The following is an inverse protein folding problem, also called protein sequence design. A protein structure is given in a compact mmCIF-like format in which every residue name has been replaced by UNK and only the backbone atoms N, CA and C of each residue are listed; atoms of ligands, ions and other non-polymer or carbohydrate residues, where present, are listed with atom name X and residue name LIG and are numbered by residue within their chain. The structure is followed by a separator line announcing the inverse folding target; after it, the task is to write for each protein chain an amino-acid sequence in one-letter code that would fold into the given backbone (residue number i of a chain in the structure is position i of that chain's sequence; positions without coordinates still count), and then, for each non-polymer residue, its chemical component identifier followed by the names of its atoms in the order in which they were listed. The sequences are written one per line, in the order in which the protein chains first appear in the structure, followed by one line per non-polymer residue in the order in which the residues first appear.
data_IF_351328973749
#
_entry.id   IF_351328973749
#
_cell.length_a   1.000
_cell.length_b   1.000
_cell.length_c   1.000
_cell.angle_alpha   90.00
_cell.angle_beta   90.00
_cell.angle_gamma   90.00
#
_symmetry.space_group_name_H-M   'P 1'
#
loop_
_entity.id
_entity.type
_entity.pdbx_description
1 polymer ?
#
# COMPACT_ATOMS: atom_id res chain seq x y z
N UNK A 1 -13.98 12.90 11.30
CA UNK A 1 -14.05 11.85 12.04
C UNK A 1 -12.64 11.51 13.27
N UNK A 2 -13.40 11.14 14.36
CA UNK A 2 -12.38 10.77 15.30
C UNK A 2 -11.06 9.85 15.10
N UNK A 3 -10.22 10.03 15.00
CA UNK A 3 -8.75 8.99 14.83
C UNK A 3 -8.95 7.95 15.67
N UNK A 4 -9.64 7.32 16.23
CA UNK A 4 -9.76 5.94 16.51
C UNK A 4 -8.64 5.31 16.18
N UNK A 5 -7.55 4.98 16.85
CA UNK A 5 -6.63 3.92 17.10
C UNK A 5 -7.32 2.95 16.47
N UNK A 6 -7.20 2.06 15.11
CA UNK A 6 -7.53 0.90 15.38
C UNK A 6 -7.51 0.27 16.07
N UNK A 7 -7.86 -0.95 17.13
CA UNK A 7 -6.81 -1.68 18.20
C UNK A 7 -6.55 -2.93 17.07
N UNK A 8 -6.12 -3.68 17.35
CA UNK A 8 -5.27 -5.13 16.51
C UNK A 8 -6.51 -6.13 17.08
N UNK A 9 -6.89 -6.54 15.75
CA UNK A 9 -7.87 -7.83 15.74
C UNK A 9 -6.98 -9.43 15.54
N UNK A 10 -7.15 -9.96 16.93
CA UNK A 10 -6.67 -11.58 16.68
C UNK A 10 -7.46 -12.31 15.50
N UNK A 11 -6.69 -12.94 14.89
CA UNK A 11 -6.64 -13.78 13.45
C UNK A 11 -6.68 -14.77 13.69
N UNK A 12 -6.74 -16.32 13.02
CA UNK A 12 -5.72 -17.75 12.70
C UNK A 12 -5.64 -17.86 11.34
N UNK A 13 -4.45 -17.67 11.16
CA UNK A 13 -4.15 -18.06 9.59
C UNK A 13 -4.28 -19.72 9.50
N UNK A 14 -5.53 -19.37 8.62
CA UNK A 14 -6.21 -20.98 8.33
C UNK A 14 -5.50 -21.74 7.32
N UNK A 15 -4.81 -20.85 6.31
CA UNK A 15 -4.50 -21.84 5.50
C UNK A 15 -3.07 -21.16 4.94
N UNK A 16 -2.27 -21.39 4.27
CA UNK A 16 -0.92 -20.76 3.21
C UNK A 16 -0.90 -21.96 1.98
N UNK A 17 -0.59 -20.68 0.69
CA UNK A 17 -1.18 -21.48 -0.37
C UNK A 17 0.49 -20.84 -0.91
N UNK A 18 1.21 -21.54 -2.04
CA UNK A 18 1.59 -21.09 -2.83
C UNK A 18 0.97 -20.85 -4.16
N UNK A 19 1.21 -19.46 -4.40
CA UNK A 19 0.68 -19.11 -5.89
C UNK A 19 1.52 -19.04 -7.04
N UNK A 20 2.81 -18.71 -6.85
CA UNK A 20 3.60 -18.85 -7.39
C UNK A 20 5.45 -18.91 -7.13
N UNK A 21 6.42 -19.14 -7.58
CA UNK A 21 7.50 -19.12 -7.29
C UNK A 21 8.19 -17.74 -6.67
N UNK A 22 8.17 -17.79 -5.57
CA UNK A 22 8.07 -17.05 -4.33
C UNK A 22 7.15 -16.45 -3.87
N UNK A 23 5.78 -16.68 -4.05
CA UNK A 23 4.81 -15.58 -3.56
C UNK A 23 3.83 -17.01 -3.15
N UNK A 24 3.24 -16.42 -1.48
CA UNK A 24 2.64 -17.37 -0.77
C UNK A 24 1.07 -16.60 -0.20
N UNK A 25 -0.17 -17.07 -0.78
CA UNK A 25 -1.21 -16.32 -0.39
C UNK A 25 -1.66 -16.83 1.51
N UNK A 26 -1.74 -16.39 2.47
CA UNK A 26 -2.25 -16.53 3.34
C UNK A 26 -4.05 -16.04 3.69
N UNK A 27 -4.91 -17.28 4.38
CA UNK A 27 -5.86 -16.79 4.60
C UNK A 27 -5.95 -16.79 6.14
N UNK A 28 -6.64 -15.28 6.48
CA UNK A 28 -6.87 -15.11 7.76
C UNK A 28 -8.17 -14.76 8.05
N UNK A 29 -8.75 -15.89 9.09
CA UNK A 29 -10.48 -16.16 9.91
C UNK A 29 -10.28 -15.43 11.35
N UNK A 30 -11.34 -15.05 11.49
CA UNK A 30 -11.38 -14.69 12.62
C UNK A 30 -12.05 -15.87 13.98
N UNK A 31 -11.82 -15.49 15.17
CA UNK A 31 -11.82 -16.81 16.36
C UNK A 31 -13.58 -17.13 15.91
N UNK A 32 -14.36 -15.83 15.86
CA UNK A 32 -16.06 -16.32 15.75
C UNK A 32 -16.50 -15.02 15.55
N UNK A 33 -17.61 -15.28 14.57
CA UNK A 33 -18.19 -13.75 13.42
C UNK A 33 -17.87 -13.86 12.32
N UNK A 34 -18.26 -12.34 11.53
CA UNK A 34 -17.75 -12.07 10.63
C UNK A 34 -16.45 -11.27 10.65
N UNK A 35 -15.09 -10.99 9.74
CA UNK A 35 -14.09 -9.68 9.66
C UNK A 35 -14.65 -8.65 9.68
N UNK A 36 -14.55 -7.43 9.88
CA UNK A 36 -14.91 -6.00 9.22
C UNK A 36 -14.76 -5.91 7.91
N UNK A 37 -16.14 -5.39 6.91
CA UNK A 37 -16.24 -5.06 5.71
C UNK A 37 -14.88 -4.73 5.44
N UNK A 38 -14.91 -4.40 3.64
CA UNK A 38 -14.11 -3.79 3.29
C UNK A 38 -14.56 -3.41 1.82
N UNK A 39 -13.95 -2.32 1.21
CA UNK A 39 -13.90 -2.14 -0.51
C UNK A 39 -12.43 -2.31 -0.97
N UNK A 40 -12.40 -2.70 -2.13
CA UNK A 40 -11.59 -3.05 -3.15
C UNK A 40 -10.51 -1.99 -3.13
N UNK A 41 -9.22 -2.15 -3.17
CA UNK A 41 -7.93 -1.53 -2.84
C UNK A 41 -7.34 -1.20 -1.47
N UNK A 42 -8.15 -1.98 -0.37
CA UNK A 42 -7.78 -2.05 0.87
C UNK A 42 -6.64 -2.81 1.24
N UNK A 43 -6.11 -2.38 2.58
CA UNK A 43 -4.93 -3.39 2.93
C UNK A 43 -5.12 -3.31 4.23
N UNK A 44 -4.77 -4.56 5.01
CA UNK A 44 -3.79 -4.69 6.09
C UNK A 44 -3.06 -4.24 6.96
N UNK A 45 -2.77 -4.41 8.39
CA UNK A 45 -0.96 -4.25 8.56
C UNK A 45 -1.56 -5.94 9.36
N UNK A 46 -0.62 -6.38 9.02
CA UNK A 46 -0.13 -7.84 9.93
C UNK A 46 1.27 -7.95 10.61
N UNK A 47 0.90 -8.01 12.08
CA UNK A 47 1.64 -8.11 12.73
C UNK A 47 2.19 -9.70 12.91
N UNK A 48 3.66 -9.60 12.86
CA UNK A 48 4.07 -11.24 12.73
C UNK A 48 4.70 -11.89 14.13
N UNK A 49 4.92 -12.75 13.55
CA UNK A 49 5.51 -13.32 15.37
C UNK A 49 7.20 -13.12 16.25
N UNK A 50 7.78 -12.30 15.15
CA UNK A 50 8.99 -11.22 15.73
C UNK A 50 8.80 -9.99 16.14
N UNK A 51 7.15 -9.73 15.88
CA UNK A 51 7.07 -8.52 16.23
C UNK A 51 6.59 -7.39 15.17
N UNK A 52 7.03 -7.77 13.98
CA UNK A 52 7.39 -7.09 12.84
C UNK A 52 6.17 -6.52 12.11
N UNK A 53 6.13 -5.21 11.92
CA UNK A 53 4.40 -4.92 11.50
C UNK A 53 4.63 -4.83 10.01
N UNK A 54 3.82 -5.40 8.77
CA UNK A 54 3.87 -4.81 7.78
C UNK A 54 2.41 -5.37 6.76
N UNK A 55 2.34 -4.05 6.02
CA UNK A 55 1.02 -3.80 4.97
C UNK A 55 0.88 -4.76 3.99
N UNK A 56 -0.27 -5.12 3.68
CA UNK A 56 -0.48 -6.19 2.56
C UNK A 56 -1.94 -6.09 2.15
N UNK A 57 -2.39 -5.32 0.65
CA UNK A 57 -3.13 -5.38 0.12
C UNK A 57 -3.86 -6.83 0.51
N UNK A 58 -5.83 -6.46 0.72
CA UNK A 58 -6.85 -7.82 0.38
C UNK A 58 -6.97 -8.28 -0.71
N UNK A 59 -7.01 -9.27 -0.85
CA UNK A 59 -7.09 -9.81 -2.09
C UNK A 59 -7.95 -10.88 -2.64
N UNK A 60 -9.07 -11.23 -0.86
CA UNK A 60 -10.37 -11.80 -1.04
C UNK A 60 -11.06 -11.15 -1.96
N UNK A 61 -12.83 -11.67 -1.87
CA UNK A 61 -14.12 -11.24 -2.52
C UNK A 61 -14.31 -10.49 -1.24
N UNK A 62 -14.33 -9.09 -1.49
CA UNK A 62 -14.88 -8.30 -0.93
C UNK A 62 -16.87 -8.41 0.22
N UNK A 63 -16.88 -9.40 -0.43
CA UNK A 63 -18.41 -9.86 -0.45
C UNK A 63 -18.41 -11.34 0.60
N UNK A 64 -17.07 -11.58 0.50
CA UNK A 64 -16.95 -12.45 1.96
C UNK A 64 -16.14 -12.27 3.31
N UNK A 65 -16.72 -11.84 3.80
CA UNK A 65 -16.06 -11.27 5.11
C UNK A 65 -16.07 -12.48 5.81
N UNK A 66 -15.98 -13.87 5.85
CA UNK A 66 -16.16 -15.22 6.66
C UNK A 66 -13.90 -15.45 6.42
N UNK A 67 -13.40 -14.83 6.25
CA UNK A 67 -11.95 -14.75 5.81
C UNK A 67 -11.33 -13.59 5.02
N UNK A 68 -10.16 -13.16 5.44
CA UNK A 68 -8.99 -12.47 4.38
C UNK A 68 -8.16 -13.00 3.62
N UNK A 69 -8.07 -12.60 2.62
CA UNK A 69 -6.56 -13.32 1.63
C UNK A 69 -5.78 -11.86 1.59
N UNK A 70 -4.93 -12.29 1.51
CA UNK A 70 -3.10 -11.54 1.45
C UNK A 70 -2.53 -12.23 0.46
N UNK A 71 -1.82 -11.64 0.58
CA UNK A 71 -0.33 -12.62 -0.78
C UNK A 71 0.90 -12.04 -0.59
N UNK A 72 2.10 -12.56 -0.12
CA UNK A 72 3.22 -11.82 0.34
C UNK A 72 4.47 -12.22 -1.08
N UNK A 73 5.06 -11.25 -1.27
CA UNK A 73 6.55 -12.15 -2.38
C UNK A 73 7.48 -11.81 -1.60
N UNK A 74 8.38 -13.34 -1.85
CA UNK A 74 9.32 -13.33 -1.06
C UNK A 74 10.59 -12.03 -1.29
N UNK A 75 10.99 -11.00 -0.47
CA UNK A 75 11.92 -10.44 -1.01
C UNK A 75 12.73 -10.18 -0.05
N UNK A 76 14.56 -10.85 -0.48
CA UNK A 76 15.70 -11.53 0.27
C UNK A 76 16.18 -10.07 1.24
N UNK A 77 16.35 -9.29 -0.14
CA UNK A 77 17.30 -7.71 0.12
C UNK A 77 16.12 -6.74 1.19
N UNK A 78 14.81 -7.07 1.25
CA UNK A 78 13.72 -6.29 2.21
C UNK A 78 14.13 -6.70 3.88
N UNK A 79 13.35 -5.96 4.48
CA UNK A 79 13.40 -5.82 6.34
C UNK A 79 12.78 -6.63 6.62
N UNK A 80 12.91 -8.29 6.12
CA UNK A 80 12.47 -9.18 7.01
C UNK A 80 11.49 -9.85 6.80
N UNK A 81 10.08 -9.27 7.10
CA UNK A 81 9.04 -9.46 6.92
C UNK A 81 8.29 -10.43 5.79
N UNK A 82 8.63 -10.12 4.76
CA UNK A 82 8.46 -10.95 3.99
C UNK A 82 9.27 -12.39 3.98
N UNK A 83 10.34 -12.53 4.33
CA UNK A 83 11.49 -13.98 4.58
C UNK A 83 10.62 -14.74 6.01
N UNK A 84 10.22 -13.62 6.97
CA UNK A 84 9.67 -14.10 8.01
C UNK A 84 8.06 -15.09 7.62
N UNK A 85 7.29 -14.66 6.78
CA UNK A 85 6.08 -14.88 6.61
C UNK A 85 6.29 -16.37 5.70
N UNK A 86 7.58 -16.34 5.16
CA UNK A 86 7.86 -17.95 3.81
C UNK A 86 8.48 -18.52 4.54
N UNK A 87 9.37 -18.10 5.31
CA UNK A 87 10.58 -19.29 6.28
C UNK A 87 9.56 -19.49 7.63
N UNK A 88 8.78 -19.40 8.45
CA UNK A 88 7.70 -19.57 9.34
C UNK A 88 6.59 -20.45 9.28
N UNK A 89 6.17 -21.44 10.24
CA UNK A 89 5.31 -21.79 9.82
C UNK A 89 4.05 -21.24 10.86
N UNK A 90 3.47 -20.30 9.95
CA UNK A 90 2.11 -19.63 10.25
C UNK A 90 0.70 -20.54 10.33
N UNK A 91 0.77 -21.76 9.63
CA UNK A 91 -0.73 -22.25 9.57
C UNK A 91 -0.80 -23.03 10.95
N UNK A 92 -2.31 -22.55 11.52
CA UNK A 92 -2.63 -22.81 12.57
C UNK A 92 -2.27 -21.72 13.75
N UNK A 93 -1.76 -20.64 13.24
CA UNK A 93 -1.23 -19.87 14.06
C UNK A 93 -1.55 -18.19 14.34
N UNK A 94 -2.26 -17.82 15.61
CA UNK A 94 -2.92 -16.54 15.86
C UNK A 94 -1.75 -15.36 15.44
N UNK A 95 -2.02 -14.80 14.50
CA UNK A 95 -1.26 -13.29 14.44
C UNK A 95 -2.40 -12.15 14.58
N UNK A 96 -1.82 -11.01 14.91
CA UNK A 96 -2.60 -9.55 14.49
C UNK A 96 -2.95 -9.05 13.49
N UNK A 97 -3.75 -7.90 13.21
CA UNK A 97 -3.88 -7.40 12.17
C UNK A 97 -4.76 -6.11 12.58
N UNK A 98 -4.49 -4.95 11.88
CA UNK A 98 -5.30 -3.91 12.26
C UNK A 98 -5.71 -3.26 10.46
N UNK A 99 -6.59 -2.93 10.70
CA UNK A 99 -7.54 -2.52 8.71
C UNK A 99 -8.68 -2.85 9.50
N UNK A 100 -8.96 -3.78 8.13
CA UNK A 100 -8.59 -2.53 6.82
C UNK A 100 -8.86 -1.29 6.67
N UNK A 101 -7.52 -0.49 5.87
CA UNK A 101 -7.75 1.14 5.57
C UNK A 101 -7.96 0.87 3.97
N UNK A 102 -7.99 2.00 3.48
CA UNK A 102 -8.33 2.33 2.10
C UNK A 102 -7.68 3.46 1.50
N UNK A 103 -6.26 3.49 0.80
CA UNK A 103 -5.95 4.58 0.61
C UNK A 103 -5.53 4.41 -1.39
N UNK A 104 -6.09 3.25 -1.81
CA UNK A 104 -6.23 3.05 -3.25
C UNK A 104 -7.90 3.02 -3.43
N UNK A 105 -9.24 3.08 -3.27
CA UNK A 105 -9.89 3.16 -3.48
C UNK A 105 -10.74 2.86 -4.65
N UNK A 106 -11.37 2.05 -4.92
CA UNK A 106 -12.08 1.51 -6.45
C UNK A 106 -13.32 2.78 -6.67
N UNK A 107 -12.93 4.29 -7.43
CA UNK A 107 -14.12 5.19 -7.82
C UNK A 107 -14.79 4.73 -8.27
N UNK A 108 -16.33 4.93 -8.77
CA UNK A 108 -17.04 4.48 -9.92
C UNK A 108 -16.57 5.10 -10.97
N UNK A 109 -16.48 4.55 -12.14
CA UNK A 109 -16.35 5.09 -13.88
C UNK A 109 -17.12 4.23 -14.50
N UNK A 110 -17.39 4.51 -15.76
CA UNK A 110 -18.13 3.90 -16.61
C UNK A 110 -16.83 2.47 -16.96
N UNK A 111 -15.99 2.87 -17.00
CA UNK A 111 -14.59 1.70 -17.67
C UNK A 111 -13.44 1.86 -17.07
N UNK A 112 -12.97 0.75 -16.75
CA UNK A 112 -11.79 0.37 -16.15
C UNK A 112 -10.44 -0.11 -16.83
N UNK A 113 -9.09 0.29 -17.32
CA UNK A 113 -8.63 0.07 -17.00
C UNK A 113 -7.02 -0.44 -15.80
N UNK A 114 -6.79 -1.75 -16.00
CA UNK A 114 -6.15 -2.49 -14.69
C UNK A 114 -4.85 -2.72 -15.29
N UNK A 115 -3.34 -2.15 -14.89
CA UNK A 115 -2.47 -2.43 -14.98
C UNK A 115 -1.75 -3.61 -13.49
N UNK A 116 -1.22 -4.58 -13.71
CA UNK A 116 -0.65 -4.90 -12.78
C UNK A 116 0.71 -5.50 -13.09
N UNK A 117 1.65 -5.25 -12.31
CA UNK A 117 2.96 -5.72 -12.40
C UNK A 117 3.83 -6.64 -11.15
N UNK A 118 3.61 -7.88 -11.55
CA UNK A 118 4.31 -8.80 -10.79
C UNK A 118 2.96 -8.92 -9.52
N UNK A 119 3.73 -9.04 -7.76
CA UNK A 119 2.64 -8.62 -6.76
C UNK A 119 1.62 -7.51 -7.02
N UNK A 120 1.73 -6.43 -7.36
CA UNK A 120 0.94 -5.73 -7.63
C UNK A 120 -0.41 -5.81 -8.37
N UNK A 121 -0.75 -7.35 -8.50
CA UNK A 121 -1.77 -7.74 -8.91
C UNK A 121 -3.14 -7.71 -7.41
N UNK A 122 -2.16 -8.15 -6.11
CA UNK A 122 -3.12 -8.09 -5.32
C UNK A 122 -3.95 -7.46 -5.01
N UNK A 123 -3.97 -5.83 -4.85
CA UNK A 123 -5.45 -4.91 -5.13
C UNK A 123 -6.35 -5.38 -6.37
N UNK A 124 -5.51 -5.13 -7.62
CA UNK A 124 -6.86 -5.73 -8.46
C UNK A 124 -7.68 -6.87 -8.56
N UNK A 125 -6.73 -8.00 -7.79
CA UNK A 125 -8.01 -8.68 -7.72
C UNK A 125 -9.59 -8.70 -6.96
N UNK A 126 -9.64 -7.78 -5.94
CA UNK A 126 -10.87 -7.23 -5.28
C UNK A 126 -11.79 -6.26 -6.29
N UNK A 127 -10.55 -5.33 -7.33
CA UNK A 127 -11.13 -4.55 -8.07
C UNK A 127 -11.98 -5.70 -8.98
N UNK A 128 -11.30 -6.33 -9.81
CA UNK A 128 -11.39 -6.73 -10.99
C UNK A 128 -13.00 -8.04 -10.63
N UNK A 129 -13.40 -7.96 -9.26
CA UNK A 129 -14.19 -9.02 -8.62
C UNK A 129 -15.52 -8.04 -8.45
N UNK A 130 -15.32 -7.13 -7.98
CA UNK A 130 -15.91 -5.73 -8.19
C UNK A 130 -16.66 -5.70 -8.93
N UNK A 131 -15.68 -5.21 -10.37
CA UNK A 131 -16.34 -5.09 -11.79
C UNK A 131 -17.59 -5.69 -12.16
N UNK A 132 -16.67 -7.05 -12.10
CA UNK A 132 -17.21 -7.99 -12.72
C UNK A 132 -18.82 -8.15 -12.34
N UNK A 133 -18.90 -8.37 -10.77
CA UNK A 133 -20.28 -7.96 -10.01
C UNK A 133 -21.09 -7.32 -10.27
N UNK A 134 -20.44 -5.84 -10.78
CA UNK A 134 -21.45 -4.97 -11.34
C UNK A 134 -21.60 -4.62 -12.76
N UNK A 135 -20.77 -5.45 -13.53
CA UNK A 135 -21.09 -5.72 -14.80
C UNK A 135 -20.60 -4.87 -15.40
N UNK A 136 -19.63 -3.69 -15.18
CA UNK A 136 -18.60 -2.95 -15.08
C UNK A 136 -17.04 -3.25 -16.25
N UNK A 137 -17.43 -3.01 -17.54
CA UNK A 137 -16.63 -2.92 -18.79
C UNK A 137 -14.97 -2.73 -17.80
N UNK A 138 -14.00 -3.49 -18.11
CA UNK A 138 -12.82 -3.70 -17.68
C UNK A 138 -11.61 -4.27 -18.85
N UNK A 139 -10.81 -3.95 -18.37
CA UNK A 139 -9.29 -4.63 -19.46
C UNK A 139 -8.49 -4.58 -17.65
N UNK A 140 -7.58 -5.75 -18.31
CA UNK A 140 -6.55 -6.16 -16.68
C UNK A 140 -5.57 -6.64 -18.11
N UNK A 141 -4.45 -5.38 -17.47
CA UNK A 141 -3.11 -5.87 -18.46
C UNK A 141 -1.79 -6.51 -17.35
N UNK A 142 -1.84 -7.71 -17.00
CA UNK A 142 -0.76 -8.88 -16.14
C UNK A 142 0.22 -8.40 -16.73
N UNK A 143 1.41 -7.75 -15.85
CA UNK A 143 2.56 -7.93 -16.28
C UNK A 143 3.41 -8.20 -15.48
N UNK A 144 4.24 -9.19 -16.22
CA UNK A 144 5.58 -10.30 -15.19
C UNK A 144 7.03 -10.44 -16.09
N UNK A 145 7.49 -10.39 -15.42
CA UNK A 145 9.17 -11.13 -15.27
C UNK A 145 8.97 -12.10 -16.62
N UNK A 146 8.63 -13.17 -15.02
CA UNK A 146 8.56 -14.89 -15.71
C UNK A 146 7.30 -15.44 -15.59
N UNK A 147 7.00 -16.09 -16.01
CA UNK A 147 5.47 -16.86 -16.16
C UNK A 147 5.67 -17.28 -14.56
N UNK A 148 6.66 -18.01 -13.96
CA UNK A 148 6.43 -19.03 -12.82
C UNK A 148 6.04 -18.01 -11.19
N UNK A 149 6.00 -16.82 -11.78
CA UNK A 149 6.67 -15.35 -10.75
C UNK A 149 5.27 -15.22 -10.72
N UNK A 150 4.00 -15.50 -11.55
CA UNK A 150 3.16 -14.25 -11.47
C UNK A 150 2.01 -15.60 -10.83
N UNK A 151 1.76 -14.38 -9.83
CA UNK A 151 0.76 -15.11 -8.82
C UNK A 151 -0.80 -15.42 -9.30
N UNK A 152 -1.93 -16.23 -8.78
CA UNK A 152 -3.20 -16.15 -9.69
C UNK A 152 -3.38 -15.96 -10.74
N UNK A 153 -2.48 -16.32 -11.69
CA UNK A 153 -2.86 -16.63 -12.90
C UNK A 153 -4.21 -17.11 -13.31
N UNK A 154 -3.96 -18.68 -12.83
CA UNK A 154 -4.94 -19.24 -13.11
C UNK A 154 -6.59 -18.99 -12.76
N UNK A 155 -6.59 -18.25 -11.68
CA UNK A 155 -7.74 -17.50 -11.56
C UNK A 155 -8.06 -16.26 -12.48
N UNK A 156 -7.38 -15.75 -13.09
CA UNK A 156 -7.42 -14.44 -14.46
C UNK A 156 -7.23 -14.90 -15.87
N UNK A 157 -6.68 -16.15 -16.04
CA UNK A 157 -6.37 -16.53 -17.27
C UNK A 157 -7.76 -17.07 -18.34
N UNK A 158 -9.03 -16.83 -17.69
CA UNK A 158 -10.26 -17.28 -18.23
C UNK A 158 -11.10 -16.39 -18.79
N UNK A 159 -10.53 -15.45 -18.29
CA UNK A 159 -11.72 -13.92 -18.44
C UNK A 159 -11.14 -13.23 -19.98
N UNK A 160 -12.35 -12.89 -21.28
CA UNK A 160 -11.41 -11.98 -22.28
C UNK A 160 -11.05 -10.94 -22.29
N UNK A 161 -11.07 -10.14 -20.95
CA UNK A 161 -10.66 -9.00 -20.73
C UNK A 161 -8.99 -9.09 -19.80
N UNK A 162 -8.94 -10.19 -20.29
CA UNK A 162 -7.77 -10.19 -19.24
C UNK A 162 -6.15 -10.74 -20.39
N UNK A 163 -5.47 -9.78 -19.98
CA UNK A 163 -3.68 -9.53 -21.20
C UNK A 163 -2.53 -10.31 -19.90
N UNK A 164 -2.16 -11.09 -20.31
CA UNK A 164 -0.80 -11.45 -19.40
C UNK A 164 -0.18 -11.37 -20.12
N UNK A 165 1.36 -10.50 -19.93
CA UNK A 165 2.43 -10.07 -20.61
C UNK A 165 3.63 -10.55 -19.96
N UNK A 166 4.36 -11.62 -20.64
CA UNK A 166 5.88 -12.03 -19.83
C UNK A 166 6.95 -11.15 -20.70
N UNK A 167 7.36 -10.15 -19.79
CA UNK A 167 8.35 -9.34 -20.56
C UNK A 167 9.63 -9.83 -20.70
N UNK A 168 9.94 -10.96 -20.04
CA UNK A 168 10.99 -11.93 -20.65
C UNK A 168 11.07 -12.51 -22.32
N UNK A 169 9.71 -12.25 -22.73
CA UNK A 169 9.50 -12.63 -24.09
C UNK A 169 8.73 -12.21 -24.71
N UNK A 170 8.46 -11.10 -24.95
CA UNK A 170 7.61 -9.99 -25.45
C UNK A 170 8.29 -8.76 -25.04
N UNK A 171 9.06 -8.63 -24.03
CA UNK A 171 9.21 -7.00 -24.15
C UNK A 171 8.60 -6.55 -22.68
N UNK A 172 9.13 -5.40 -22.34
CA UNK A 172 7.94 -4.67 -21.62
C UNK A 172 6.46 -3.85 -22.39
N UNK A 173 5.59 -4.09 -22.14
CA UNK A 173 4.44 -3.18 -22.31
C UNK A 173 4.30 -2.35 -22.95
N UNK A 174 3.54 -1.89 -24.39
CA UNK A 174 3.38 -0.78 -24.73
C UNK A 174 2.65 -0.24 -23.93
N UNK A 175 2.91 0.84 -22.65
CA UNK A 175 2.18 1.67 -22.48
C UNK A 175 1.17 2.54 -22.84
N UNK A 176 2.23 3.29 -23.94
CA UNK A 176 1.26 4.53 -24.82
C UNK A 176 0.80 3.92 -25.70
N UNK A 177 0.73 2.67 -26.29
CA UNK A 177 -0.73 1.74 -26.75
C UNK A 177 -1.82 1.67 -25.71
N UNK A 178 -1.45 1.09 -24.95
CA UNK A 178 -2.59 0.92 -23.74
C UNK A 178 -3.23 2.19 -23.13
N UNK A 179 -2.95 3.41 -23.48
CA UNK A 179 -3.01 4.53 -22.60
C UNK A 179 -3.77 5.44 -24.20
N UNK A 180 -3.17 5.42 -25.08
CA UNK A 180 -4.18 5.60 -26.59
C UNK A 180 -5.20 4.68 -26.71
N UNK A 181 -5.42 3.85 -26.19
CA UNK A 181 -6.74 2.61 -26.57
C UNK A 181 -7.82 2.96 -25.91
N UNK A 182 -7.90 3.83 -24.35
CA UNK A 182 -8.51 4.11 -23.49
C UNK A 182 -9.62 5.79 -24.06
N UNK A 183 -10.87 5.68 -23.20
CA UNK A 183 -11.54 7.12 -23.91
C UNK A 183 -11.79 7.93 -22.45
N UNK A 184 -12.18 8.67 -22.77
CA UNK A 184 -11.76 9.79 -21.54
C UNK A 184 -13.08 9.44 -20.53
N UNK A 185 -13.54 8.37 -20.46
CA UNK A 185 -14.55 7.56 -19.25
C UNK A 185 -13.68 6.68 -18.52
N UNK A 186 -12.47 6.42 -19.14
CA UNK A 186 -11.65 5.56 -18.03
C UNK A 186 -10.60 5.64 -17.08
N UNK A 187 -11.20 4.75 -16.16
CA UNK A 187 -9.82 5.54 -14.80
C UNK A 187 -8.93 4.09 -15.30
N UNK A 188 -7.70 4.03 -15.33
CA UNK A 188 -6.70 3.68 -14.90
C UNK A 188 -5.96 3.39 -13.62
N UNK A 189 -6.09 2.00 -13.19
CA UNK A 189 -5.72 1.86 -12.13
C UNK A 189 -4.57 0.72 -12.30
N UNK A 190 -3.16 1.28 -11.56
CA UNK A 190 -2.13 0.60 -11.83
C UNK A 190 -0.91 0.52 -10.46
N UNK A 191 -0.49 -0.76 -10.30
CA UNK A 191 0.48 -0.92 -9.29
C UNK A 191 1.45 -2.33 -9.44
N UNK A 192 2.57 -1.29 -9.31
CA UNK A 192 4.00 -2.61 -9.89
C UNK A 192 5.39 -1.91 -9.08
N UNK A 193 6.25 -2.48 -10.17
CA UNK A 193 7.26 -1.57 -9.88
C UNK A 193 7.18 -0.50 -10.07
N UNK A 194 7.97 0.58 -9.42
CA UNK A 194 8.32 1.52 -9.43
C UNK A 194 8.66 2.57 -10.70
N UNK A 195 9.61 1.79 -11.58
CA UNK A 195 10.11 1.96 -13.04
C UNK A 195 8.56 1.78 -13.68
N UNK A 196 7.99 0.99 -13.43
CA UNK A 196 6.66 0.83 -14.60
C UNK A 196 5.82 2.03 -14.29
N UNK A 197 5.60 2.37 -12.92
CA UNK A 197 4.34 2.88 -12.18
C UNK A 197 5.22 4.21 -13.26
N UNK A 198 6.16 4.94 -13.00
CA UNK A 198 7.10 6.55 -13.56
C UNK A 198 6.81 6.11 -14.72
N UNK A 199 6.89 5.00 -15.46
CA UNK A 199 7.22 5.29 -17.31
C UNK A 199 5.30 5.51 -17.37
N UNK A 200 4.30 5.10 -16.78
CA UNK A 200 2.96 4.94 -16.58
C UNK A 200 2.56 6.37 -16.76
N UNK A 201 3.06 7.22 -16.19
CA UNK A 201 2.77 8.66 -15.28
C UNK A 201 3.44 9.31 -15.81
N UNK A 202 3.88 9.31 -16.65
CA UNK A 202 4.92 10.21 -18.01
C UNK A 202 4.38 9.89 -19.13
N UNK A 203 3.69 8.71 -19.71
CA UNK A 203 2.95 8.51 -20.72
C UNK A 203 1.52 9.11 -20.37
N UNK A 204 0.79 8.79 -19.18
CA UNK A 204 0.06 9.96 -19.02
C UNK A 204 -0.56 11.32 -19.17
N UNK A 205 0.68 11.76 -18.73
CA UNK A 205 0.91 13.25 -18.55
C UNK A 205 0.72 13.81 -20.24
N UNK A 206 1.72 12.94 -20.84
CA UNK A 206 2.14 13.01 -21.94
C UNK A 206 0.62 13.15 -23.38
N UNK A 207 -0.31 12.38 -22.75
CA UNK A 207 -1.35 12.64 -23.75
C UNK A 207 -2.39 13.03 -22.42
N UNK A 208 -2.45 14.13 -21.65
CA UNK A 208 -3.92 14.78 -20.94
C UNK A 208 -4.36 13.82 -20.36
N UNK A 209 -3.90 12.56 -19.55
CA UNK A 209 -4.76 11.65 -19.07
C UNK A 209 -4.19 11.47 -17.66
N UNK A 210 -3.72 12.15 -16.93
CA UNK A 210 -3.46 12.73 -15.70
C UNK A 210 -3.98 12.52 -14.67
N UNK A 211 -5.50 13.01 -14.78
CA UNK A 211 -6.57 12.81 -13.77
C UNK A 211 -7.68 11.84 -13.72
N UNK A 212 -6.81 10.75 -15.12
CA UNK A 212 -7.57 9.34 -14.97
C UNK A 212 -6.74 7.88 -14.19
N UNK A 213 -5.46 8.97 -13.78
CA UNK A 213 -4.69 7.80 -13.46
C UNK A 213 -4.72 7.47 -11.81
N UNK A 214 -4.45 6.45 -11.39
CA UNK A 214 -4.71 5.93 -10.06
C UNK A 214 -3.60 5.13 -9.70
N UNK A 215 -2.83 5.53 -8.64
CA UNK A 215 -1.74 4.40 -8.57
C UNK A 215 -1.36 4.03 -7.05
N UNK A 216 -0.96 3.11 -6.68
CA UNK A 216 -0.51 2.22 -5.43
C UNK A 216 0.97 1.76 -5.63
N UNK A 217 1.91 2.27 -4.95
CA UNK A 217 3.31 1.84 -5.05
C UNK A 217 3.50 1.40 -3.62
N UNK A 218 3.98 0.20 -3.50
CA UNK A 218 4.16 -0.90 -2.59
C UNK A 218 5.76 -0.65 -2.16
N UNK A 219 6.46 0.55 -2.89
CA UNK A 219 7.80 0.19 -2.42
C UNK A 219 8.12 1.90 -2.53
N UNK A 220 9.24 2.38 -2.42
CA UNK A 220 9.68 3.91 -2.54
C UNK A 220 10.94 3.52 -3.29
N UNK A 221 11.36 4.48 -4.33
CA UNK A 221 13.03 5.25 -4.54
C UNK A 221 13.80 5.35 -4.29
N UNK A 222 13.24 5.62 -2.13
CA UNK A 222 14.39 5.92 -1.23
C UNK A 222 14.29 7.84 -1.24
N UNK A 223 14.02 8.38 -2.51
CA UNK A 223 14.09 9.61 -2.27
C UNK A 223 13.26 10.16 -1.19
N UNK A 224 11.97 10.02 -0.92
CA UNK A 224 11.35 10.33 0.26
C UNK A 224 12.36 10.62 2.03
N UNK A 225 12.95 8.79 1.96
CA UNK A 225 13.36 8.84 3.11
C UNK A 225 14.86 9.69 3.20
N UNK A 226 15.26 10.06 2.10
CA UNK A 226 16.96 10.80 2.18
C UNK A 226 16.64 12.25 2.46
N UNK A 227 15.20 13.02 1.73
CA UNK A 227 15.03 14.22 2.12
C UNK A 227 14.43 14.53 3.63
N UNK A 228 13.96 13.57 4.23
CA UNK A 228 13.38 13.87 5.47
C UNK A 228 14.74 13.62 6.40
N UNK A 229 15.97 13.00 5.88
CA UNK A 229 17.14 13.11 6.50
C UNK A 229 17.82 14.54 6.27
N UNK A 230 17.52 15.36 6.01
CA UNK A 230 17.86 16.66 5.60
C UNK A 230 17.15 18.23 5.53
N UNK A 231 17.82 19.09 6.22
CA UNK A 231 16.56 20.06 6.44
C UNK A 231 17.30 20.81 7.56
N UNK A 232 16.11 22.02 8.32
CA UNK A 232 16.54 23.04 9.12
C UNK A 232 15.71 22.20 10.66
N UNK A 233 17.28 22.23 12.07
CA UNK A 233 16.85 21.78 12.77
C UNK A 233 15.32 22.60 13.54
N UNK A 234 14.92 21.51 14.15
CA UNK A 234 13.41 22.25 14.87
C UNK A 234 12.79 21.57 16.10
N UNK A 235 12.23 21.81 17.11
CA UNK A 235 11.87 21.62 17.74
C UNK A 235 10.57 20.53 17.82
N UNK A 236 10.08 19.04 18.73
CA UNK A 236 9.03 18.32 18.28
C UNK A 236 8.59 18.38 20.02
N UNK A 237 7.47 18.38 20.24
CA UNK A 237 6.48 18.11 21.55
C UNK A 237 5.58 16.75 21.39
N UNK A 238 6.14 15.95 21.52
CA UNK A 238 4.80 14.97 22.53
C UNK A 238 4.43 14.89 23.04
N UNK A 239 3.03 15.43 22.80
CA UNK A 239 1.90 16.15 23.47
C UNK A 239 1.57 15.24 24.83
N UNK A 240 1.51 13.93 24.59
CA UNK A 240 0.59 13.10 25.74
C UNK A 240 1.77 12.87 27.15
N UNK A 241 3.50 13.16 26.41
CA UNK A 241 4.11 12.84 27.66
C UNK A 241 4.87 14.49 28.01
N UNK A 242 4.65 15.66 27.23
CA UNK A 242 5.05 16.58 27.21
C UNK A 242 6.55 16.73 27.10
N UNK A 243 7.03 15.76 26.64
CA UNK A 243 8.59 15.79 26.09
C UNK A 243 8.93 16.48 24.71
N UNK A 244 9.68 17.61 25.14
CA UNK A 244 10.10 18.54 24.20
C UNK A 244 11.96 17.59 23.10
N UNK A 245 12.11 17.44 22.11
CA UNK A 245 12.81 16.76 21.57
C UNK A 245 13.35 17.42 20.02
N UNK A 246 14.77 17.64 20.19
CA UNK A 246 15.11 18.60 18.79
C UNK A 246 15.50 17.75 17.78
N UNK A 247 15.13 17.64 16.74
CA UNK A 247 15.16 17.25 15.69
C UNK A 247 16.21 17.76 14.42
N UNK A 248 17.65 17.17 14.75
CA UNK A 248 19.07 18.21 13.61
C UNK A 248 18.91 18.02 12.52
N UNK A 249 19.05 18.84 11.50
CA UNK A 249 18.87 18.90 10.11
C UNK A 249 19.64 17.64 9.63
N UNK A 250 20.04 16.76 9.96
CA UNK A 250 20.78 15.72 9.37
C UNK A 250 20.05 14.58 10.29
N UNK A 251 19.23 14.50 10.76
CA UNK A 251 18.04 13.76 11.46
C UNK A 251 16.97 13.66 10.86
N UNK A 252 16.30 12.05 11.07
CA UNK A 252 14.61 12.07 10.51
C UNK A 252 13.69 12.12 12.00
N UNK A 253 12.41 12.88 11.59
CA UNK A 253 11.88 12.49 12.78
C UNK A 253 11.22 11.58 13.53
N UNK A 254 11.31 10.23 12.69
CA UNK A 254 10.97 9.49 13.47
C UNK A 254 11.90 8.65 14.12
N UNK A 255 13.34 8.72 13.75
CA UNK A 255 14.19 8.51 13.98
C UNK A 255 14.86 9.32 15.75
N UNK A 256 14.39 10.19 16.02
CA UNK A 256 13.97 10.78 17.02
C UNK A 256 13.14 10.63 18.34
N UNK A 257 11.98 10.68 17.45
CA UNK A 257 10.99 10.36 18.72
C UNK A 257 10.64 8.38 18.90
N UNK A 258 10.92 7.86 18.14
CA UNK A 258 10.79 6.43 18.57
C UNK A 258 11.54 6.09 19.69
N UNK A 259 12.16 6.67 20.48
CA UNK A 259 13.22 5.97 21.51
C UNK A 259 12.51 6.45 23.01
N UNK A 260 11.08 7.48 22.57
CA UNK A 260 10.65 8.84 23.41
C UNK A 260 8.91 7.74 23.95
N UNK A 261 8.47 7.66 22.55
CA UNK A 261 6.96 7.01 22.46
C UNK A 261 7.10 5.56 21.64
N UNK A 262 5.85 5.44 21.82
CA UNK A 262 5.93 3.87 20.68
C UNK A 262 5.07 4.69 19.07
N UNK A 263 5.55 4.13 18.47
CA UNK A 263 4.91 4.71 16.81
C UNK A 263 5.48 3.68 16.28
N UNK A 264 3.89 3.35 15.32
CA UNK A 264 3.94 2.58 14.90
C UNK A 264 4.36 2.50 13.26
N UNK A 265 5.11 2.09 12.84
CA UNK A 265 5.87 1.67 10.99
C UNK A 265 5.29 0.35 10.94
N UNK A 266 5.92 0.89 9.72
CA UNK A 266 5.70 -0.21 8.61
C UNK A 266 6.55 0.09 6.78
N UNK A 267 6.32 1.20 6.73
CA UNK A 267 7.22 1.12 5.19
C UNK A 267 8.76 2.04 5.51
N UNK A 268 8.20 3.01 6.40
CA UNK A 268 9.68 4.05 6.70
C UNK A 268 9.93 4.89 5.25
N UNK A 269 8.85 5.04 4.64
CA UNK A 269 9.64 5.69 3.28
C UNK A 269 8.10 6.84 2.62
N UNK A 270 7.03 6.43 3.88
CA UNK A 270 5.86 7.67 3.45
C UNK A 270 5.01 7.30 2.21
N UNK A 271 5.19 5.56 1.80
CA UNK A 271 3.45 5.31 1.01
C UNK A 271 2.49 4.70 1.88
N UNK A 272 2.72 3.81 3.20
CA UNK A 272 1.84 2.98 3.35
C UNK A 272 1.19 3.64 4.59
N UNK A 273 1.12 5.03 5.10
CA UNK A 273 0.41 5.33 5.87
C UNK A 273 0.02 5.01 7.20
N UNK A 274 0.79 3.58 8.02
CA UNK A 274 1.14 3.45 9.31
C UNK A 274 1.40 4.24 9.84
N UNK A 275 2.57 5.05 9.99
CA UNK A 275 2.99 5.99 10.60
C UNK A 275 2.13 7.69 10.87
N UNK A 276 0.94 7.49 10.44
CA UNK A 276 -0.20 8.85 10.30
C UNK A 276 -0.24 9.22 11.86
N UNK A 277 0.35 10.51 12.15
CA UNK A 277 0.30 11.41 13.01
C UNK A 277 -0.17 12.50 12.89
N UNK A 278 -1.50 12.85 13.95
CA UNK A 278 -2.19 14.24 14.12
C UNK A 278 -1.21 15.37 14.44
N UNK A 279 -0.84 16.30 13.90
CA UNK A 279 -0.71 17.63 14.16
C UNK A 279 -1.78 18.45 14.97
N UNK A 280 -1.34 18.90 16.28
CA UNK A 280 -1.80 20.02 17.03
C UNK A 280 -1.43 21.17 16.92
N UNK A 281 0.03 21.22 16.40
CA UNK A 281 0.55 23.09 16.43
C UNK A 281 1.89 22.50 15.61
N UNK A 282 1.88 23.68 14.85
CA UNK A 282 2.68 23.88 13.94
C UNK A 282 2.37 23.53 12.23
N UNK A 283 3.07 23.49 10.80
CA UNK A 283 3.53 23.58 10.19
C UNK A 283 3.78 22.14 9.53
N UNK A 284 3.23 21.45 9.29
CA UNK A 284 4.27 19.92 8.63
C UNK A 284 4.83 20.28 7.31
N UNK A 285 5.92 19.31 7.48
CA UNK A 285 6.49 19.41 5.62
C UNK A 285 5.86 17.70 5.15
N UNK A 286 5.83 17.93 4.26
CA UNK A 286 5.52 16.60 3.38
C UNK A 286 6.38 16.02 2.64
N UNK A 287 6.93 14.44 2.42
CA UNK A 287 7.70 13.96 1.74
C UNK A 287 6.96 12.75 1.39
N UNK A 288 5.48 12.84 2.19
CA UNK A 288 5.13 11.37 1.58
C UNK A 288 4.47 11.43 0.29
N UNK A 289 3.74 9.94 -0.26
CA UNK A 289 2.90 10.33 -1.60
C UNK A 289 1.61 9.97 -1.26
N UNK A 290 0.79 9.79 0.13
CA UNK A 290 -0.23 9.07 0.48
C UNK A 290 -1.27 10.48 0.61
N UNK A 291 -0.51 11.36 1.27
CA UNK A 291 -1.66 12.50 1.96
C UNK A 291 -2.28 13.15 0.26
N UNK A 292 -3.74 12.93 -0.25
CA UNK A 292 -3.70 14.29 -0.75
C UNK A 292 -3.30 15.68 -0.83
N UNK A 293 -3.35 16.57 -1.85
CA UNK A 293 -3.39 18.17 -1.41
C UNK A 293 -4.05 18.73 -0.73
N UNK A 294 -5.28 18.55 -0.72
CA UNK A 294 -6.18 18.78 0.50
C UNK A 294 -6.04 18.74 1.82
N UNK A 295 -5.67 17.88 2.31
CA UNK A 295 -4.74 17.29 3.67
C UNK A 295 -3.55 17.57 4.09
N UNK A 296 -2.68 17.60 2.82
CA UNK A 296 -1.66 18.19 3.19
C UNK A 296 -1.74 19.73 3.45
N UNK A 297 -2.60 20.83 2.97
CA UNK A 297 -3.20 21.67 3.24
C UNK A 297 -3.48 21.93 4.36
N UNK A 298 -4.61 21.05 5.12
CA UNK A 298 -4.85 20.77 5.74
C UNK A 298 -4.05 21.18 7.08
N UNK A 299 -2.79 20.45 7.23
CA UNK A 299 -1.67 20.48 7.86
C UNK A 299 -2.31 19.81 9.23
N UNK A 300 -3.07 19.12 9.43
CA UNK A 300 -3.34 18.08 10.46
C UNK A 300 -3.10 16.84 11.41
N UNK A 301 -2.19 16.26 10.14
CA UNK A 301 -1.52 15.05 10.27
C UNK A 301 -0.48 14.97 9.50
N UNK A 302 0.51 14.16 9.27
CA UNK A 302 1.75 13.92 9.19
C UNK A 302 2.19 12.28 8.96
N UNK A 303 2.91 12.10 7.98
CA UNK A 303 3.88 10.91 8.10
C UNK A 303 5.15 11.06 9.04
N UNK A 304 4.88 10.30 9.69
CA UNK A 304 6.57 11.12 10.80
C UNK A 304 8.10 10.17 10.39
N UNK A 305 7.68 9.30 9.59
CA UNK A 305 8.92 8.39 8.73
C UNK A 305 9.51 9.25 7.97
N UNK A 306 8.71 9.80 7.09
CA UNK A 306 9.48 10.84 6.41
C UNK A 306 9.13 12.82 6.71
N UNK A 307 8.25 13.00 7.45
CA UNK A 307 8.10 14.27 7.52
C UNK A 307 8.47 14.96 7.91
N UNK A 308 9.10 16.42 7.78
CA UNK A 308 9.62 17.42 8.77
C UNK A 308 8.91 18.49 9.25
N UNK A 309 9.38 19.48 9.52
CA UNK A 309 8.53 20.85 10.12
C UNK A 309 8.81 22.49 9.10
N UNK A 310 8.14 22.36 8.74
CA UNK A 310 8.14 24.32 8.17
C UNK A 310 8.13 25.31 9.02
N UNK A 311 7.79 24.92 10.52
CA UNK A 311 7.64 25.96 11.56
C UNK A 311 9.05 25.74 12.57
N UNK A 312 9.27 26.50 13.39
CA UNK A 312 10.66 25.95 14.76
C UNK A 312 9.91 25.24 15.24
N UNK A 313 8.76 24.45 15.87
CA UNK A 313 8.42 23.50 16.69
C UNK A 313 7.25 23.26 15.88
N UNK A 314 6.96 21.56 16.44
CA UNK A 314 5.39 20.99 16.36
C UNK A 314 4.85 20.27 16.94
N UNK A 315 3.91 19.89 17.64
CA UNK A 315 3.15 19.51 18.58
C UNK A 315 2.61 18.38 17.90
N UNK A 316 2.82 17.02 18.39
CA UNK A 316 2.37 15.87 18.19
C UNK A 316 1.41 15.21 18.83
N UNK A 317 0.00 14.77 18.31
CA UNK A 317 -0.53 13.72 19.54
C UNK A 317 0.37 12.15 19.39
N UNK A 318 0.99 11.99 20.47
CA UNK A 318 2.12 11.27 20.79
C UNK A 318 2.12 10.84 22.17
#
# INVERSE_FOLDING_TARGET
MTGETQEFLEVTVRQAKLEAEGVVSLELVPDSGLLPAYEPGSHLDLELPSGLVRQYSLCSPPSDLSFYRIAVLREPEGRGGSVEVHETALVGKRVRIRGPRNHFPLEPAPRYLFIAGGIGITPMLAMVIRAEREKSPYELVYVGRHLEKMAFRDRLATGPHVKVLVSSETGRPDLSALVAGITDETLIYACGPIAMLKDLEEVCAKAGRDEQLRLEKFASDGEAAADAATGESFEVELARSGTVLTVGADQGLLEVIQDHCEVMTSCEDGFCGTCETRVLEGVPEHHDTILSEKERAAGTTMMVCVGRSCTPRLVLDL
#
